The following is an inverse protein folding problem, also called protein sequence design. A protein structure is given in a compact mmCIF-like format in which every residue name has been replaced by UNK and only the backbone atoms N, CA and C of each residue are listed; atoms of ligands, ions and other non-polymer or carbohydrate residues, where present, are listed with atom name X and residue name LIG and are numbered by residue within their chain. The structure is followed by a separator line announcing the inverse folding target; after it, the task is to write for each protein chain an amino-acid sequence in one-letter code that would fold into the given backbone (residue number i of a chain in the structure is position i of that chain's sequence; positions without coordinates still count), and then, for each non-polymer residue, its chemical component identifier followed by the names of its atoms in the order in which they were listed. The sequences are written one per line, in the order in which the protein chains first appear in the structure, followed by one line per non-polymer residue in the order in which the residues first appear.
data_IF_188876996283
#
_entry.id   IF_188876996283
#
_cell.length_a   1.000
_cell.length_b   1.000
_cell.length_c   1.000
_cell.angle_alpha   90.00
_cell.angle_beta   90.00
_cell.angle_gamma   90.00
#
_symmetry.space_group_name_H-M   'P 1'
#
loop_
_entity.id
_entity.type
_entity.pdbx_description
1 polymer ?
#
# COMPACT_ATOMS: atom_id res chain seq x y z
N UNK A 1 -24.99 45.25 35.55
CA UNK A 1 -25.00 44.35 34.66
C UNK A 1 -24.36 43.06 35.71
N UNK A 2 -25.59 42.23 35.69
CA UNK A 2 -24.98 40.54 36.51
C UNK A 2 -24.98 39.77 35.27
N UNK A 3 -24.15 38.72 35.61
CA UNK A 3 -23.49 37.87 34.75
C UNK A 3 -24.38 36.59 34.90
N UNK A 4 -25.26 35.84 34.32
CA UNK A 4 -25.68 34.40 34.40
C UNK A 4 -24.75 33.60 33.92
N UNK A 5 -24.01 32.95 34.84
CA UNK A 5 -23.73 31.64 34.56
C UNK A 5 -24.17 30.37 34.25
N UNK A 6 -24.80 30.14 32.85
CA UNK A 6 -25.28 28.58 32.77
C UNK A 6 -24.36 27.59 33.21
N UNK A 7 -24.68 26.36 33.44
CA UNK A 7 -24.17 25.56 33.75
C UNK A 7 -24.97 24.55 32.84
N UNK A 8 -24.14 23.67 31.77
CA UNK A 8 -24.57 23.18 30.47
C UNK A 8 -24.73 22.01 31.08
N UNK A 9 -25.45 20.65 31.02
CA UNK A 9 -25.49 19.03 31.08
C UNK A 9 -23.82 18.69 31.42
N UNK A 10 -23.78 18.08 31.94
CA UNK A 10 -22.78 16.80 32.69
C UNK A 10 -22.53 16.12 32.00
N UNK A 11 -20.77 16.07 31.15
CA UNK A 11 -20.93 15.19 29.95
C UNK A 11 -20.74 13.39 30.30
N UNK A 12 -21.50 12.72 29.74
CA UNK A 12 -21.53 10.77 30.15
C UNK A 12 -20.57 10.73 30.12
N UNK A 13 -19.54 9.90 31.18
CA UNK A 13 -18.00 9.22 31.27
C UNK A 13 -18.32 8.44 30.04
N UNK A 14 -17.14 7.97 29.19
CA UNK A 14 -17.39 7.11 28.54
C UNK A 14 -16.71 5.61 29.62
N UNK A 15 -17.76 4.66 29.32
CA UNK A 15 -17.81 3.70 30.36
C UNK A 15 -16.74 3.15 29.75
N UNK A 16 -15.71 3.25 30.73
CA UNK A 16 -14.82 1.44 30.62
C UNK A 16 -15.07 0.51 30.71
N UNK A 17 -14.55 -0.06 29.50
CA UNK A 17 -15.04 -1.54 29.32
C UNK A 17 -14.45 -2.52 30.59
N UNK A 18 -14.76 -2.58 31.35
CA UNK A 18 -14.48 -3.58 32.77
C UNK A 18 -14.56 -4.84 31.44
N UNK A 19 -13.30 -5.76 32.03
CA UNK A 19 -13.53 -6.96 31.63
C UNK A 19 -14.85 -8.04 31.06
N UNK A 20 -14.37 -8.70 30.67
CA UNK A 20 -15.35 -9.71 29.90
C UNK A 20 -15.35 -10.64 30.83
N UNK A 21 -16.33 -10.80 32.00
CA UNK A 21 -17.07 -11.60 32.68
C UNK A 21 -17.47 -12.71 31.93
N UNK A 22 -16.51 -13.56 31.73
CA UNK A 22 -17.37 -14.86 31.26
C UNK A 22 -18.08 -15.77 32.59
N UNK A 23 -19.34 -15.59 32.39
CA UNK A 23 -20.03 -16.04 33.75
C UNK A 23 -20.16 -17.57 33.00
N UNK A 24 -19.24 -18.08 33.59
CA UNK A 24 -18.88 -19.53 33.47
C UNK A 24 -19.97 -20.76 34.07
N UNK A 25 -20.63 -19.88 34.64
CA UNK A 25 -22.31 -20.24 35.61
C UNK A 25 -23.44 -20.98 34.71
N UNK A 26 -23.25 -20.13 33.45
CA UNK A 26 -24.29 -20.73 32.65
C UNK A 26 -23.84 -21.74 31.27
N UNK A 27 -22.46 -22.51 31.79
CA UNK A 27 -22.03 -23.59 30.84
C UNK A 27 -22.59 -24.60 31.45
N UNK A 28 -24.29 -25.37 30.97
CA UNK A 28 -24.70 -26.57 31.51
C UNK A 28 -23.96 -27.66 30.72
N UNK A 29 -22.72 -28.26 31.68
CA UNK A 29 -22.21 -29.73 31.34
C UNK A 29 -22.98 -30.66 31.26
N UNK A 30 -23.72 -30.72 31.94
CA UNK A 30 -25.07 -31.89 32.15
C UNK A 30 -25.98 -32.19 31.28
N UNK A 31 -25.28 -31.61 29.82
CA UNK A 31 -26.05 -31.74 28.68
C UNK A 31 -25.37 -32.20 27.91
N UNK A 32 -24.14 -32.30 27.91
CA UNK A 32 -22.60 -33.12 26.81
C UNK A 32 -24.00 -34.23 26.17
N UNK A 33 -23.98 -34.00 24.85
CA UNK A 33 -23.97 -34.83 24.22
C UNK A 33 -23.18 -35.53 23.73
N UNK A 34 -22.90 -36.54 24.50
CA UNK A 34 -21.70 -37.94 24.09
C UNK A 34 -22.08 -38.09 22.72
N UNK A 35 -21.69 -37.42 21.95
CA UNK A 35 -20.77 -37.80 20.38
C UNK A 35 -20.58 -39.35 20.35
N UNK A 36 -21.06 -40.23 20.33
CA UNK A 36 -20.25 -42.06 20.45
C UNK A 36 -19.34 -41.31 19.39
N UNK A 37 -18.50 -41.13 19.41
CA UNK A 37 -16.73 -41.09 18.58
C UNK A 37 -16.52 -42.37 18.81
N UNK A 38 -17.13 -43.85 17.95
CA UNK A 38 -16.75 -44.93 17.83
C UNK A 38 -15.34 -45.56 18.02
N UNK A 39 -14.39 -44.74 17.55
CA UNK A 39 -13.06 -44.97 18.37
C UNK A 39 -12.58 -45.32 20.07
N UNK A 40 -12.58 -45.93 20.49
CA UNK A 40 -11.70 -47.00 21.55
C UNK A 40 -10.43 -46.00 20.69
N UNK A 41 -10.02 -45.21 21.00
CA UNK A 41 -8.62 -44.73 20.71
C UNK A 41 -7.90 -45.87 22.08
N UNK A 42 -7.18 -46.31 21.51
CA UNK A 42 -6.34 -47.53 22.56
C UNK A 42 -5.00 -46.14 23.18
N UNK A 43 -4.93 -46.40 24.88
CA UNK A 43 -4.13 -45.57 25.00
C UNK A 43 -2.66 -45.69 24.56
N UNK A 44 -2.52 -44.62 24.21
CA UNK A 44 -1.00 -43.97 23.37
C UNK A 44 -0.80 -43.64 22.43
N UNK A 45 -2.41 -43.32 21.14
CA UNK A 45 -2.04 -42.87 20.26
C UNK A 45 -1.51 -41.14 20.45
N UNK A 46 -0.57 -40.92 19.53
CA UNK A 46 -0.35 -39.35 19.40
C UNK A 46 -1.53 -39.01 18.47
N UNK A 47 -2.45 -38.63 18.98
CA UNK A 47 -3.73 -37.94 18.16
C UNK A 47 -2.95 -36.40 17.42
N UNK A 48 -1.80 -35.36 17.94
CA UNK A 48 -1.18 -34.68 18.21
C UNK A 48 -0.96 -34.73 16.38
N UNK A 49 0.44 -35.72 16.75
CA UNK A 49 1.20 -36.55 15.40
C UNK A 49 0.07 -36.89 14.22
N UNK A 50 -0.54 -37.13 14.58
CA UNK A 50 -1.39 -37.65 13.42
C UNK A 50 -2.30 -36.29 12.41
N UNK A 51 -2.90 -35.58 13.59
CA UNK A 51 -3.41 -34.67 13.18
C UNK A 51 -2.27 -33.74 11.31
N UNK A 52 -1.26 -33.54 12.71
CA UNK A 52 -0.36 -32.34 11.91
C UNK A 52 -0.12 -33.05 10.59
N UNK A 53 0.25 -34.49 10.41
CA UNK A 53 1.00 -35.29 9.35
C UNK A 53 -0.17 -35.81 8.41
N UNK A 54 -1.64 -35.56 8.79
CA UNK A 54 -2.93 -35.66 7.55
C UNK A 54 -2.96 -34.09 7.48
N UNK A 55 -2.37 -32.81 7.78
CA UNK A 55 -2.33 -31.93 7.16
C UNK A 55 -1.06 -31.55 6.25
N UNK A 56 0.16 -32.10 6.74
CA UNK A 56 1.02 -32.21 6.05
C UNK A 56 1.03 -33.01 4.58
N UNK A 57 0.43 -34.34 4.96
CA UNK A 57 0.81 -35.32 3.91
C UNK A 57 -0.88 -35.38 2.73
N UNK A 58 -0.62 -34.91 1.30
CA UNK A 58 -1.30 -34.78 0.15
C UNK A 58 -2.24 -35.92 -0.03
N UNK A 59 -1.13 -37.09 0.06
CA UNK A 59 -1.27 -38.61 -0.48
C UNK A 59 -2.54 -39.18 0.41
N UNK A 60 -2.16 -39.04 1.49
CA UNK A 60 -3.09 -40.23 2.53
C UNK A 60 -4.57 -39.49 3.40
N UNK A 61 -4.35 -37.99 3.64
CA UNK A 61 -5.70 -37.24 3.72
C UNK A 61 -6.63 -37.79 3.78
N UNK A 62 -7.53 -38.40 5.06
CA UNK A 62 -9.23 -38.18 4.89
C UNK A 62 -9.58 -37.20 4.89
N UNK A 63 -9.24 -36.00 4.94
CA UNK A 63 -9.70 -34.94 4.70
C UNK A 63 -9.64 -34.38 3.35
N UNK A 64 -11.17 -33.65 3.25
CA UNK A 64 -11.46 -33.07 1.61
C UNK A 64 -10.57 -31.97 1.77
N UNK A 65 -9.99 -31.88 0.19
CA UNK A 65 -8.81 -31.18 -0.28
C UNK A 65 -9.38 -29.67 0.17
N UNK A 66 -10.63 -29.09 0.31
CA UNK A 66 -10.91 -28.10 0.60
C UNK A 66 -10.64 -27.59 2.25
N UNK A 67 -11.13 -28.89 3.07
CA UNK A 67 -10.77 -28.69 4.34
C UNK A 67 -9.30 -28.53 4.99
N UNK A 68 -8.60 -29.73 4.18
CA UNK A 68 -7.09 -30.11 4.45
C UNK A 68 -6.55 -27.80 4.21
N UNK A 69 -7.26 -27.26 3.18
CA UNK A 69 -6.88 -26.16 3.12
C UNK A 69 -7.28 -25.20 4.09
N UNK A 70 -8.43 -25.09 4.20
CA UNK A 70 -8.63 -24.19 5.15
C UNK A 70 -7.88 -24.51 6.58
N UNK A 71 -8.02 -25.92 7.26
CA UNK A 71 -7.08 -25.98 8.39
C UNK A 71 -5.76 -25.45 8.29
N UNK A 72 -4.91 -25.82 7.33
CA UNK A 72 -3.95 -25.35 6.95
C UNK A 72 -3.93 -23.53 7.33
N UNK A 73 -4.56 -23.15 6.96
CA UNK A 73 -4.60 -21.55 6.60
C UNK A 73 -4.99 -21.03 8.60
N UNK A 74 -5.62 -22.06 9.10
CA UNK A 74 -6.36 -21.86 10.22
C UNK A 74 -4.54 -21.90 11.45
N UNK A 75 -4.32 -23.02 11.21
CA UNK A 75 -2.79 -23.62 11.95
C UNK A 75 -1.50 -23.12 11.15
N UNK A 76 -1.82 -22.01 10.47
CA UNK A 76 -0.44 -21.60 9.80
C UNK A 76 0.39 -21.12 10.91
N UNK A 77 2.07 -21.91 10.45
CA UNK A 77 3.18 -21.23 11.77
C UNK A 77 3.50 -20.20 11.70
N UNK A 78 3.09 -19.82 11.00
CA UNK A 78 3.44 -17.94 10.92
C UNK A 78 2.39 -17.21 11.52
N UNK A 79 1.44 -17.17 11.96
CA UNK A 79 0.28 -16.84 12.86
C UNK A 79 0.47 -17.39 14.28
N UNK A 80 0.30 -18.74 14.39
CA UNK A 80 0.66 -19.96 15.88
C UNK A 80 0.96 -20.82 15.86
N UNK A 81 2.15 -20.99 15.71
CA UNK A 81 2.40 -22.59 16.08
C UNK A 81 2.52 -23.66 16.95
N UNK A 82 1.34 -24.04 17.05
CA UNK A 82 1.26 -25.06 17.97
C UNK A 82 1.32 -26.52 18.19
N UNK A 83 2.49 -26.53 16.71
CA UNK A 83 2.69 -28.12 17.11
C UNK A 83 4.05 -28.22 18.02
N UNK A 84 4.62 -27.02 18.68
CA UNK A 84 5.51 -27.19 19.48
C UNK A 84 4.80 -27.54 20.70
N UNK A 85 3.48 -27.78 20.91
CA UNK A 85 2.66 -28.03 22.11
C UNK A 85 2.52 -29.73 22.11
N UNK A 86 3.28 -30.63 20.97
CA UNK A 86 3.36 -31.65 21.32
C UNK A 86 2.00 -32.43 21.63
N UNK A 87 2.25 -33.70 22.89
CA UNK A 87 1.34 -34.07 23.21
C UNK A 87 0.23 -33.26 23.95
N UNK A 88 0.06 -32.23 24.34
CA UNK A 88 -0.72 -31.43 24.99
C UNK A 88 -1.77 -30.38 23.88
N UNK A 89 -1.20 -30.88 22.39
CA UNK A 89 -2.45 -30.07 21.40
C UNK A 89 -3.88 -31.32 21.44
N UNK A 90 -4.73 -30.76 21.20
CA UNK A 90 -5.64 -31.27 21.43
C UNK A 90 -6.56 -30.25 20.05
N UNK A 91 -6.66 -31.77 19.03
CA UNK A 91 -6.81 -31.13 17.77
C UNK A 91 -8.15 -30.41 18.05
N UNK A 92 -8.80 -29.66 16.94
CA UNK A 92 -10.32 -29.39 16.82
C UNK A 92 -11.19 -30.23 16.29
N UNK A 93 -12.49 -30.11 17.06
CA UNK A 93 -13.29 -31.10 16.48
C UNK A 93 -13.68 -31.38 15.06
N UNK A 94 -13.46 -32.23 13.95
CA UNK A 94 -14.07 -32.42 12.85
C UNK A 94 -15.27 -31.89 12.64
N UNK A 95 -15.91 -31.97 13.24
CA UNK A 95 -17.54 -32.07 13.02
C UNK A 95 -18.09 -31.55 11.76
N UNK A 96 -19.02 -31.98 11.28
CA UNK A 96 -19.96 -31.14 9.77
C UNK A 96 -19.83 -29.51 10.28
N UNK A 97 -20.76 -29.36 11.71
CA UNK A 97 -21.15 -28.37 11.81
C UNK A 97 -20.10 -27.22 12.69
N UNK A 98 -18.94 -27.62 13.16
CA UNK A 98 -18.05 -26.94 13.57
C UNK A 98 -16.90 -26.82 12.10
N UNK A 99 -16.47 -27.26 11.29
CA UNK A 99 -15.70 -26.55 10.14
C UNK A 99 -16.67 -25.93 9.16
N UNK A 100 -18.20 -26.16 9.29
CA UNK A 100 -19.24 -25.17 8.56
C UNK A 100 -19.42 -23.52 8.99
N UNK A 101 -18.73 -23.71 10.52
CA UNK A 101 -18.76 -22.63 11.54
C UNK A 101 -17.44 -21.78 10.74
N UNK A 102 -16.07 -22.65 11.08
CA UNK A 102 -15.00 -22.29 10.80
C UNK A 102 -14.58 -21.98 9.60
N UNK A 103 -15.74 -22.27 8.39
CA UNK A 103 -15.48 -21.71 6.48
C UNK A 103 -16.63 -19.86 6.80
N UNK A 104 -17.09 -20.38 7.66
CA UNK A 104 -17.96 -18.99 7.91
C UNK A 104 -17.14 -17.34 8.78
N UNK A 105 -16.61 -17.87 9.47
CA UNK A 105 -15.67 -17.26 10.52
C UNK A 105 -14.43 -16.86 9.03
N UNK A 106 -13.92 -17.66 8.39
CA UNK A 106 -12.58 -17.26 7.72
C UNK A 106 -12.78 -16.20 6.48
N UNK A 107 -14.25 -16.87 5.91
CA UNK A 107 -14.81 -15.79 4.86
C UNK A 107 -15.19 -14.41 5.53
N UNK A 108 -15.35 -14.13 6.36
CA UNK A 108 -15.90 -13.16 7.14
C UNK A 108 -14.45 -12.25 7.60
N UNK A 109 -13.20 -13.48 8.09
CA UNK A 109 -12.15 -12.76 7.87
C UNK A 109 -11.50 -11.76 7.01
N UNK A 110 -11.42 -12.63 5.62
CA UNK A 110 -11.29 -12.53 4.06
C UNK A 110 -12.17 -11.22 3.70
N UNK A 111 -13.38 -10.86 4.05
CA UNK A 111 -14.06 -9.81 3.82
C UNK A 111 -13.12 -8.40 4.42
N UNK A 112 -13.26 -8.45 5.75
CA UNK A 112 -12.89 -7.80 6.43
C UNK A 112 -11.00 -7.47 6.47
N UNK A 113 -10.12 -8.79 5.71
CA UNK A 113 -9.32 -8.51 5.03
C UNK A 113 -9.18 -7.07 3.65
N UNK A 114 -10.47 -7.75 3.13
CA UNK A 114 -10.52 -7.11 2.01
C UNK A 114 -10.69 -5.55 1.89
N UNK A 115 -11.70 -5.27 2.84
CA UNK A 115 -12.37 -3.64 3.16
C UNK A 115 -10.93 -3.10 4.01
N UNK A 116 -10.10 -3.40 4.62
CA UNK A 116 -8.85 -2.81 5.14
C UNK A 116 -8.14 -2.39 3.96
N UNK A 117 -7.56 -3.54 3.09
CA UNK A 117 -7.25 -2.96 1.76
C UNK A 117 -7.60 -1.95 0.95
N UNK A 118 -8.93 -1.78 1.02
CA UNK A 118 -9.91 -1.27 0.16
C UNK A 118 -9.59 0.12 0.60
N UNK A 119 -10.12 0.29 2.36
CA UNK A 119 -10.08 1.26 3.28
C UNK A 119 -8.76 2.31 2.76
N UNK A 120 -7.60 1.49 3.09
CA UNK A 120 -6.32 2.13 3.01
C UNK A 120 -5.49 2.33 1.69
N UNK A 121 -6.61 1.58 0.42
CA UNK A 121 -6.23 2.10 -0.90
C UNK A 121 -6.93 3.51 -1.03
N UNK A 122 -7.92 4.39 -0.15
CA UNK A 122 -8.45 5.37 -0.38
C UNK A 122 -7.28 6.54 -0.42
N UNK A 123 -7.71 7.61 -1.07
CA UNK A 123 -6.87 9.23 -1.11
C UNK A 123 -6.92 9.76 0.52
N UNK A 124 -8.23 9.39 0.77
CA UNK A 124 -8.54 9.72 2.81
C UNK A 124 -8.21 9.30 3.83
N UNK A 125 -7.33 8.11 3.52
CA UNK A 125 -6.91 7.59 4.36
C UNK A 125 -5.78 8.50 5.22
N UNK A 126 -6.02 8.22 6.63
CA UNK A 126 -5.17 9.15 7.52
C UNK A 126 -4.36 8.29 8.03
N UNK A 127 -2.68 8.74 8.11
CA UNK A 127 -2.31 7.49 9.05
C UNK A 127 -1.71 7.64 10.38
N UNK A 128 -2.73 9.17 10.81
CA UNK A 128 -2.67 9.55 12.33
C UNK A 128 -3.88 8.34 12.93
N UNK A 129 -5.29 8.46 11.81
CA UNK A 129 -6.16 8.06 12.38
C UNK A 129 -6.82 7.26 11.28
N UNK A 130 -5.87 5.67 11.09
CA UNK A 130 -6.46 4.94 9.74
C UNK A 130 -8.15 4.36 9.73
N UNK A 131 -8.93 4.70 10.73
CA UNK A 131 -10.44 3.77 10.38
C UNK A 131 -10.42 3.13 11.59
N UNK A 132 -11.49 2.17 11.79
CA UNK A 132 -11.95 1.19 12.99
C UNK A 132 -11.60 -0.18 12.55
N UNK A 133 -11.98 -0.25 10.77
CA UNK A 133 -11.10 -1.57 10.35
C UNK A 133 -9.75 -1.53 10.47
N UNK A 134 -8.77 -0.91 11.41
CA UNK A 134 -7.48 -0.86 11.30
C UNK A 134 -7.37 -1.12 13.27
N UNK A 135 -6.25 -1.82 13.23
CA UNK A 135 -5.85 -2.47 14.60
C UNK A 135 -5.93 -0.71 15.67
N UNK A 136 -6.24 -0.51 16.86
CA UNK A 136 -6.16 0.40 17.73
C UNK A 136 -4.88 1.40 17.74
N UNK A 137 -3.86 0.08 18.09
CA UNK A 137 -2.41 0.37 18.08
C UNK A 137 -1.57 1.05 16.98
N UNK A 138 -2.38 1.31 15.86
CA UNK A 138 -1.94 2.20 14.94
C UNK A 138 -2.80 3.76 15.16
N UNK A 139 -3.38 3.99 15.87
CA UNK A 139 -3.44 5.42 16.13
C UNK A 139 -2.50 5.86 17.27
N UNK A 140 -1.83 7.06 16.46
CA UNK A 140 -0.57 7.80 17.58
C UNK A 140 -1.31 8.31 18.74
N UNK A 141 -0.79 7.34 19.96
CA UNK A 141 -1.14 7.49 21.29
C UNK A 141 -0.72 9.07 21.60
N UNK A 142 0.33 9.47 21.36
CA UNK A 142 0.89 11.04 21.75
C UNK A 142 0.13 12.01 20.68
N UNK A 143 -0.80 13.43 21.12
CA UNK A 143 -1.36 13.97 20.21
C UNK A 143 -0.10 15.30 20.58
N UNK A 144 0.97 15.06 19.82
CA UNK A 144 1.97 16.53 19.90
C UNK A 144 1.33 17.00 19.10
N UNK A 145 0.99 18.36 19.65
CA UNK A 145 0.67 19.56 19.26
C UNK A 145 1.72 19.65 18.09
N UNK A 146 1.46 19.47 16.99
CA UNK A 146 2.32 19.78 15.66
C UNK A 146 1.70 21.15 15.25
N UNK A 147 1.22 22.11 15.86
CA UNK A 147 0.93 23.31 15.85
C UNK A 147 1.93 23.92 14.47
N UNK A 148 3.35 23.78 14.78
CA UNK A 148 4.07 24.55 13.79
C UNK A 148 4.24 23.60 12.51
N UNK A 149 3.93 22.48 12.18
CA UNK A 149 3.92 22.04 10.96
C UNK A 149 2.51 21.26 10.42
N UNK A 150 1.59 21.93 11.01
CA UNK A 150 0.43 21.95 10.00
C UNK A 150 0.58 22.04 8.55
N UNK A 151 1.26 21.19 8.01
CA UNK A 151 1.60 20.59 6.54
C UNK A 151 0.11 21.44 5.99
N UNK A 152 0.54 21.76 4.97
CA UNK A 152 -0.82 23.11 3.66
C UNK A 152 -2.16 22.23 4.04
N UNK A 153 -2.63 22.92 4.72
CA UNK A 153 -4.26 21.93 5.23
C UNK A 153 -4.94 21.84 3.99
N UNK A 154 -5.03 20.62 3.08
CA UNK A 154 -5.61 19.96 2.29
C UNK A 154 -4.64 19.84 1.20
N UNK A 155 -3.51 19.05 1.54
CA UNK A 155 -3.04 18.26 -0.29
C UNK A 155 -4.08 17.17 -0.64
N UNK A 156 -4.70 17.20 -1.91
CA UNK A 156 -5.07 16.71 -2.42
C UNK A 156 -4.57 15.12 -3.19
N UNK A 157 -4.66 14.34 -2.87
CA UNK A 157 -4.26 12.99 -3.68
C UNK A 157 -4.87 13.08 -4.64
N UNK A 158 -4.33 12.85 -5.33
CA UNK A 158 -4.70 12.66 -7.42
C UNK A 158 -4.64 11.28 -7.36
N UNK A 159 -5.96 10.29 -7.43
CA UNK A 159 -5.29 8.54 -7.72
C UNK A 159 -4.87 8.57 -9.29
N UNK A 160 -3.44 7.99 -9.43
CA UNK A 160 -2.89 7.75 -10.59
C UNK A 160 -2.93 5.75 -10.73
N UNK A 161 -4.07 5.41 -11.46
CA UNK A 161 -4.34 4.08 -11.82
C UNK A 161 -3.48 3.68 -12.96
N UNK A 162 -2.84 4.86 -13.77
CA UNK A 162 -2.25 4.44 -15.17
C UNK A 162 -0.96 3.83 -13.99
N UNK A 163 -0.29 4.27 -13.35
CA UNK A 163 0.80 4.34 -12.58
C UNK A 163 0.99 2.23 -11.99
N UNK A 164 -0.75 2.05 -11.32
CA UNK A 164 -0.34 0.70 -10.73
C UNK A 164 -0.56 -0.39 -11.43
N UNK A 165 -0.67 -0.17 -12.63
CA UNK A 165 -0.46 -1.36 -13.82
C UNK A 165 0.83 -0.98 -13.74
N UNK A 166 1.93 -0.44 -13.81
CA UNK A 166 3.15 -0.59 -14.16
C UNK A 166 3.99 -0.88 -13.04
N UNK A 167 3.36 -2.30 -12.34
CA UNK A 167 3.75 -2.58 -10.50
C UNK A 167 5.45 -2.69 -10.67
N UNK A 168 6.15 -2.78 -12.10
CA UNK A 168 7.62 -3.56 -12.60
C UNK A 168 8.36 -1.74 -11.98
N UNK A 169 7.95 -0.46 -12.81
CA UNK A 169 8.32 0.46 -12.48
C UNK A 169 8.80 0.55 -10.66
N UNK A 170 8.01 0.23 -9.81
CA UNK A 170 8.43 0.74 -8.74
C UNK A 170 8.93 -0.23 -7.63
N UNK A 171 8.92 -1.82 -8.02
CA UNK A 171 10.20 -2.72 -7.78
C UNK A 171 11.57 -1.85 -7.15
N UNK A 172 12.38 -1.75 -8.12
CA UNK A 172 13.68 -1.28 -7.73
C UNK A 172 13.50 0.31 -6.88
N UNK A 173 12.90 1.05 -7.03
CA UNK A 173 12.75 2.28 -6.52
C UNK A 173 11.81 1.90 -4.47
N UNK A 174 11.06 1.20 -4.27
CA UNK A 174 10.65 0.57 -3.03
C UNK A 174 11.61 -0.15 -2.55
N UNK A 175 12.61 -1.08 -3.12
CA UNK A 175 13.66 -1.87 -2.40
C UNK A 175 14.67 -0.67 -1.31
N UNK A 176 14.78 0.70 -2.21
CA UNK A 176 15.85 1.30 -1.55
C UNK A 176 15.48 2.24 -0.57
N UNK A 177 13.95 2.51 -0.47
CA UNK A 177 13.06 3.94 -0.79
C UNK A 177 12.74 2.89 1.36
N UNK A 178 12.71 3.48 1.90
CA UNK A 178 12.03 3.85 3.71
C UNK A 178 10.77 4.24 3.74
N UNK A 179 9.96 3.34 4.04
CA UNK A 179 8.35 3.61 3.90
C UNK A 179 8.03 4.88 5.13
N UNK A 180 7.27 5.71 5.10
CA UNK A 180 7.40 6.73 5.67
C UNK A 180 5.92 6.32 6.73
N UNK A 181 5.34 5.31 6.28
CA UNK A 181 4.07 4.44 7.03
C UNK A 181 4.57 2.74 6.95
N UNK A 182 4.53 2.08 8.31
CA UNK A 182 4.87 0.65 8.12
C UNK A 182 4.16 0.20 9.15
N UNK A 183 3.20 -0.51 9.31
CA UNK A 183 2.06 -1.39 10.11
C UNK A 183 1.73 -2.98 9.32
N UNK A 184 1.72 -3.70 10.87
CA UNK A 184 0.82 -4.51 10.63
C UNK A 184 -0.75 -5.19 10.99
N UNK A 185 -1.11 -5.64 10.59
CA UNK A 185 -2.31 -6.20 11.22
C UNK A 185 -2.15 -7.50 11.85
N UNK A 186 -3.28 -8.23 13.03
CA UNK A 186 -3.46 -9.18 13.59
C UNK A 186 -2.66 -10.21 12.45
N UNK A 187 -3.65 -10.83 11.37
CA UNK A 187 -3.37 -11.85 10.01
C UNK A 187 -2.31 -11.33 9.90
N UNK A 188 -1.09 -10.81 10.51
CA UNK A 188 0.19 -10.35 9.75
C UNK A 188 0.09 -9.77 8.45
N UNK A 189 -1.02 -8.83 7.51
CA UNK A 189 -0.90 -8.31 6.26
C UNK A 189 0.06 -6.80 6.96
N UNK A 190 0.61 -6.85 6.17
CA UNK A 190 1.70 -5.34 6.50
C UNK A 190 1.40 -4.53 5.62
N UNK A 191 1.11 -2.88 5.76
CA UNK A 191 0.62 -2.13 4.94
C UNK A 191 2.05 -1.01 5.02
N UNK A 192 2.40 -0.64 3.89
CA UNK A 192 3.37 0.79 3.64
C UNK A 192 2.95 1.55 2.93
N UNK A 193 3.21 2.69 3.17
CA UNK A 193 3.67 4.14 2.65
C UNK A 193 4.65 4.29 2.15
N UNK A 194 5.02 4.89 0.89
CA UNK A 194 5.77 5.29 0.56
C UNK A 194 6.09 6.71 -0.18
N UNK A 195 7.18 7.43 -0.10
CA UNK A 195 7.25 8.94 -0.81
C UNK A 195 8.10 8.70 -1.63
N UNK A 196 7.86 8.67 -3.21
CA UNK A 196 8.84 9.07 -3.91
C UNK A 196 8.61 9.60 -4.55
N UNK A 197 9.34 11.53 -4.31
CA UNK A 197 9.57 12.62 -4.73
C UNK A 197 7.66 13.11 -4.54
N UNK A 198 7.13 13.25 -5.86
CA UNK A 198 5.80 13.53 -5.62
C UNK A 198 4.84 12.38 -6.03
N UNK A 199 5.12 11.34 -5.97
CA UNK A 199 4.34 10.40 -5.77
C UNK A 199 4.15 9.51 -3.85
N UNK A 200 3.30 9.09 -3.77
CA UNK A 200 2.42 8.31 -2.56
C UNK A 200 2.12 7.00 -3.21
N UNK A 201 2.87 6.01 -3.10
CA UNK A 201 3.10 4.85 -3.15
C UNK A 201 2.70 4.21 -2.08
N UNK A 202 1.08 3.15 -2.43
CA UNK A 202 0.93 2.37 -1.23
C UNK A 202 0.82 0.80 -1.57
N UNK A 203 1.32 0.00 -0.72
CA UNK A 203 1.71 -1.28 -0.82
C UNK A 203 0.91 -2.19 0.78
N UNK A 204 0.81 -3.97 0.07
CA UNK A 204 0.10 -4.49 1.20
C UNK A 204 0.57 -5.76 0.74
N UNK A 205 1.29 -6.37 1.88
CA UNK A 205 1.70 -7.35 1.78
C UNK A 205 1.14 -8.52 2.50
N UNK A 206 0.72 -9.80 1.98
CA UNK A 206 0.50 -10.69 2.99
C UNK A 206 1.27 -11.52 3.27
N UNK A 207 0.96 -12.03 4.32
CA UNK A 207 1.73 -13.39 4.86
C UNK A 207 2.58 -14.35 3.90
N UNK A 208 3.79 -14.70 3.95
CA UNK A 208 4.57 -14.62 3.26
C UNK A 208 4.45 -14.88 1.75
N UNK A 209 3.16 -13.35 1.40
CA UNK A 209 3.20 -13.00 -0.35
C UNK A 209 4.32 -12.01 -0.37
N UNK A 210 4.28 -11.47 -2.06
CA UNK A 210 5.27 -10.67 -2.38
C UNK A 210 4.04 -9.29 -2.08
N UNK A 211 5.21 -8.58 -1.78
CA UNK A 211 4.86 -6.84 -1.40
C UNK A 211 4.14 -6.71 -2.93
N UNK A 212 2.39 -5.89 -2.79
CA UNK A 212 2.06 -5.68 -3.99
C UNK A 212 1.69 -4.12 -3.53
N UNK A 213 1.18 -3.92 -5.44
CA UNK A 213 0.66 -2.08 -4.99
C UNK A 213 -0.81 -1.82 -4.67
N UNK A 214 -1.23 -1.76 -3.28
CA UNK A 214 -2.63 -0.96 -3.62
C UNK A 214 -3.01 0.31 -4.31
N UNK A 215 -2.51 1.15 -4.27
CA UNK A 215 -2.61 2.24 -5.11
C UNK A 215 -1.78 3.54 -4.98
N UNK A 216 -1.48 4.27 -5.87
CA UNK A 216 -0.56 5.29 -6.50
C UNK A 216 -1.27 6.41 -6.23
N UNK A 217 -0.93 7.55 -6.00
CA UNK A 217 -1.15 9.00 -5.81
C UNK A 217 -0.44 10.10 -6.08
N UNK A 218 -0.45 10.88 -7.04
CA UNK A 218 0.45 12.22 -6.88
C UNK A 218 -0.17 13.05 -5.98
N UNK A 219 1.14 13.95 -4.83
CA UNK A 219 1.00 14.78 -4.18
C UNK A 219 1.03 16.19 -4.86
N UNK A 220 0.56 16.42 -5.93
CA UNK A 220 0.06 18.00 -6.06
C UNK A 220 -0.17 18.58 -5.30
N UNK A 221 -0.22 20.13 -5.16
CA UNK A 221 -0.32 21.18 -4.53
C UNK A 221 -1.43 22.08 -5.30
N UNK A 222 -2.92 21.63 -4.77
CA UNK A 222 -3.93 22.51 -5.83
C UNK A 222 -3.01 24.13 -6.75
N UNK A 223 -2.23 24.92 -5.88
CA UNK A 223 -1.43 25.68 -6.48
C UNK A 223 -0.85 25.84 -7.85
N UNK A 224 -0.62 24.25 -8.12
CA UNK A 224 0.31 24.20 -9.19
C UNK A 224 -0.82 24.02 -10.63
N UNK A 225 -1.93 24.06 -10.31
CA UNK A 225 -2.96 23.93 -11.75
C UNK A 225 -2.59 25.45 -11.98
N UNK A 226 -1.87 25.60 -12.72
CA UNK A 226 -1.56 27.05 -13.59
C UNK A 226 -2.44 26.73 -14.84
N UNK A 227 -3.07 27.76 -15.71
CA UNK A 227 -3.80 27.65 -16.69
C UNK A 227 -2.04 27.40 -17.63
N UNK A 228 -2.46 26.02 -18.44
CA UNK A 228 -1.32 25.86 -18.94
C UNK A 228 -1.47 26.18 -20.18
N UNK A 229 -0.61 27.55 -20.64
CA UNK A 229 -0.31 28.73 -21.42
C UNK A 229 0.27 27.58 -22.92
N UNK A 230 0.17 28.05 -24.28
CA UNK A 230 0.80 26.98 -25.40
C UNK A 230 1.85 27.66 -25.21
N UNK A 231 3.24 26.45 -25.57
CA UNK A 231 4.41 26.63 -25.50
C UNK A 231 4.86 27.77 -26.48
N UNK A 232 5.10 28.63 -26.80
CA UNK A 232 5.42 29.65 -28.12
C UNK A 232 6.85 28.51 -28.70
N UNK A 233 7.02 28.72 -30.25
CA UNK A 233 8.25 28.46 -30.96
C UNK A 233 9.32 29.34 -30.28
N UNK A 234 9.65 30.59 -30.22
CA UNK A 234 10.31 31.57 -30.12
C UNK A 234 10.74 31.65 -28.40
N UNK A 235 10.06 30.92 -27.78
CA UNK A 235 10.36 30.68 -26.21
C UNK A 235 11.51 29.80 -26.31
N UNK A 236 12.52 31.06 -25.31
CA UNK A 236 13.72 31.03 -25.04
C UNK A 236 14.10 29.21 -23.90
N UNK A 237 14.75 28.31 -24.23
CA UNK A 237 14.82 27.27 -24.07
C UNK A 237 15.98 27.96 -22.81
N UNK A 238 16.01 27.55 -21.37
CA UNK A 238 17.03 28.03 -20.26
C UNK A 238 17.59 26.85 -19.56
N UNK A 239 17.34 26.13 -19.62
CA UNK A 239 17.57 24.69 -19.10
C UNK A 239 17.25 23.46 -19.54
N UNK A 240 18.22 22.20 -19.72
CA UNK A 240 17.79 20.99 -20.27
C UNK A 240 18.17 20.13 -19.23
N UNK A 241 18.04 19.08 -18.80
CA UNK A 241 16.86 17.74 -18.12
C UNK A 241 17.42 16.76 -18.83
N UNK A 242 18.40 15.74 -18.74
CA UNK A 242 18.23 14.46 -19.53
C UNK A 242 17.95 13.41 -18.42
N UNK A 243 16.74 12.89 -18.46
CA UNK A 243 16.09 11.78 -17.23
C UNK A 243 16.36 10.20 -17.84
N UNK A 244 16.89 8.88 -17.43
CA UNK A 244 16.35 7.67 -17.44
C UNK A 244 15.67 7.44 -16.81
N UNK A 245 14.33 6.56 -17.29
CA UNK A 245 13.25 5.87 -16.43
C UNK A 245 13.64 4.76 -16.83
N UNK A 246 13.11 4.00 -15.51
CA UNK A 246 12.96 1.79 -15.93
C UNK A 246 11.69 1.86 -17.16
N UNK A 247 11.79 0.99 -17.89
CA UNK A 247 10.83 0.54 -18.66
C UNK A 247 11.09 -1.05 -18.88
N UNK A 248 10.23 -1.88 -19.31
CA UNK A 248 9.81 -2.73 -19.74
C UNK A 248 10.88 -3.33 -20.79
N UNK A 249 11.01 -2.46 -22.07
CA UNK A 249 11.72 -2.31 -22.91
C UNK A 249 13.30 -1.97 -23.11
N UNK A 250 13.56 -1.37 -21.22
CA UNK A 250 15.05 -1.40 -21.14
C UNK A 250 15.05 0.07 -20.63
N UNK A 251 16.33 0.83 -19.90
CA UNK A 251 16.11 2.14 -19.84
C UNK A 251 15.77 2.87 -20.90
N UNK A 252 14.94 3.77 -20.45
CA UNK A 252 13.91 4.80 -21.64
C UNK A 252 14.89 6.42 -21.27
N UNK A 253 15.62 7.29 -22.13
CA UNK A 253 15.71 8.63 -21.83
C UNK A 253 14.52 9.33 -22.69
N UNK A 254 14.66 10.74 -21.85
CA UNK A 254 13.72 12.02 -22.07
C UNK A 254 14.47 12.98 -21.98
N UNK A 255 14.48 14.14 -22.41
CA UNK A 255 14.85 15.47 -22.20
C UNK A 255 13.95 16.38 -21.95
N UNK A 256 13.82 17.29 -20.81
CA UNK A 256 12.93 18.12 -20.05
C UNK A 256 13.77 19.43 -21.03
N UNK A 257 12.99 20.05 -21.33
CA UNK A 257 13.37 21.38 -21.82
C UNK A 257 12.46 22.35 -21.01
N UNK A 258 13.03 23.40 -19.82
CA UNK A 258 12.59 24.16 -19.32
C UNK A 258 12.73 25.80 -20.03
N UNK A 259 11.51 26.33 -20.02
CA UNK A 259 11.52 27.97 -21.17
C UNK A 259 11.74 29.13 -20.18
N UNK A 260 12.31 30.27 -20.52
CA UNK A 260 12.02 31.50 -19.47
C UNK A 260 10.84 31.64 -19.27
N UNK A 261 9.60 31.30 -20.10
CA UNK A 261 8.47 31.57 -19.63
C UNK A 261 7.81 30.26 -18.09
N UNK A 262 8.65 29.86 -17.61
CA UNK A 262 8.43 28.40 -16.70
C UNK A 262 7.63 26.84 -17.91
N UNK A 263 7.33 27.54 -18.56
CA UNK A 263 6.92 26.32 -19.42
C UNK A 263 8.11 25.15 -19.42
N UNK A 264 7.43 23.87 -19.41
CA UNK A 264 8.07 22.67 -19.86
C UNK A 264 8.25 21.74 -21.05
N UNK A 265 9.28 21.49 -21.43
CA UNK A 265 8.67 20.40 -22.99
C UNK A 265 9.77 19.55 -22.97
N UNK A 266 8.89 17.80 -22.89
CA UNK A 266 9.71 16.90 -23.00
C UNK A 266 9.69 16.27 -24.35
N UNK A 267 10.84 16.49 -24.96
CA UNK A 267 11.30 14.97 -25.62
C UNK A 267 12.22 13.80 -25.58
N UNK A 268 11.28 12.66 -26.10
CA UNK A 268 11.43 11.29 -26.51
C UNK A 268 12.10 10.73 -27.65
N UNK A 269 13.23 10.28 -27.61
CA UNK A 269 13.84 9.35 -28.54
C UNK A 269 13.35 8.07 -28.63
N UNK A 270 12.43 7.83 -29.70
CA UNK A 270 11.83 6.54 -30.36
C UNK A 270 12.31 5.81 -31.01
N UNK A 271 11.75 4.51 -31.51
CA UNK A 271 12.03 4.55 -32.80
C UNK A 271 11.73 4.48 -33.87
N UNK A 272 10.52 5.84 -34.22
CA UNK A 272 9.45 6.59 -34.87
C UNK A 272 10.37 7.47 -34.98
N UNK A 273 11.26 8.14 -34.32
CA UNK A 273 12.19 9.45 -33.86
C UNK A 273 11.50 10.14 -33.07
N UNK A 274 11.69 11.56 -32.76
CA UNK A 274 11.28 12.44 -31.38
C UNK A 274 9.78 12.58 -31.33
N UNK A 275 9.37 12.22 -30.44
CA UNK A 275 8.14 12.41 -29.45
C UNK A 275 8.35 13.41 -28.48
N UNK A 276 7.31 14.80 -28.95
CA UNK A 276 7.68 16.08 -28.19
C UNK A 276 6.09 16.26 -27.49
N UNK A 277 6.13 16.58 -26.19
CA UNK A 277 5.47 17.10 -25.56
C UNK A 277 5.50 17.97 -24.79
N UNK A 278 4.20 19.61 -24.81
CA UNK A 278 4.67 20.39 -23.93
C UNK A 278 3.71 20.48 -23.01
N UNK A 279 4.36 20.72 -21.66
CA UNK A 279 3.50 20.75 -20.46
C UNK A 279 2.69 19.76 -20.33
N UNK A 280 3.57 18.19 -20.03
CA UNK A 280 3.18 17.09 -19.89
C UNK A 280 2.02 17.00 -18.47
N UNK A 281 0.99 16.89 -18.48
CA UNK A 281 0.37 17.06 -16.84
C UNK A 281 1.39 16.21 -15.74
N UNK A 282 1.41 14.85 -16.28
CA UNK A 282 2.35 14.13 -14.97
C UNK A 282 3.88 14.01 -14.79
N UNK A 283 4.34 15.36 -15.51
CA UNK A 283 5.57 15.28 -15.65
C UNK A 283 6.73 15.28 -14.21
N UNK A 284 6.27 15.86 -12.91
CA UNK A 284 6.55 15.23 -12.18
C UNK A 284 6.49 14.39 -11.70
N UNK A 285 5.67 13.61 -11.81
CA UNK A 285 4.89 12.43 -11.06
C UNK A 285 6.49 11.34 -11.95
N UNK A 286 6.47 11.35 -13.16
CA UNK A 286 7.48 10.73 -14.00
C UNK A 286 8.94 11.14 -13.36
N UNK A 287 9.11 12.20 -13.39
CA UNK A 287 10.45 12.60 -12.57
C UNK A 287 10.94 11.75 -11.52
N UNK A 288 9.70 12.48 -10.69
CA UNK A 288 9.79 11.65 -9.43
C UNK A 288 10.45 9.71 -9.55
N UNK A 289 9.96 8.80 -10.63
CA UNK A 289 10.73 7.88 -10.65
C UNK A 289 12.13 7.99 -11.55
N UNK A 290 12.17 8.55 -12.11
CA UNK A 290 13.31 8.55 -12.81
C UNK A 290 14.83 8.97 -12.46
N UNK A 291 16.00 9.12 -12.70
CA UNK A 291 16.83 9.52 -11.94
C UNK A 291 17.50 10.59 -13.46
N UNK A 292 17.93 11.65 -13.04
CA UNK A 292 18.89 12.48 -13.55
C UNK A 292 20.00 12.13 -13.98
N UNK A 293 20.25 12.35 -15.35
CA UNK A 293 21.30 11.88 -15.97
C UNK A 293 22.58 12.64 -15.86
N UNK A 294 21.69 14.16 -16.74
CA UNK A 294 22.75 15.13 -16.55
C UNK A 294 21.74 16.41 -16.80
N UNK A 295 22.47 17.82 -16.20
CA UNK A 295 21.60 18.92 -16.61
C UNK A 295 22.81 20.10 -17.11
N UNK A 296 21.99 20.64 -17.97
CA UNK A 296 22.67 22.23 -18.43
C UNK A 296 22.31 23.25 -18.59
N UNK A 297 22.45 24.07 -18.11
CA UNK A 297 22.31 25.63 -18.17
C UNK A 297 22.58 26.12 -19.97
N UNK A 298 21.13 26.58 -19.64
CA UNK A 298 21.18 26.93 -21.56
C UNK A 298 20.35 28.68 -21.63
N UNK A 299 20.83 29.69 -20.74
CA UNK A 299 20.51 30.75 -20.56
C UNK A 299 21.04 31.51 -21.41
N UNK A 300 22.52 31.08 -21.89
CA UNK A 300 23.15 31.82 -22.13
C UNK A 300 23.11 31.50 -24.00
N UNK A 301 22.48 30.24 -24.28
CA UNK A 301 22.04 30.52 -25.67
C UNK A 301 21.10 31.17 -26.49
N UNK A 302 20.93 31.32 -27.48
CA UNK A 302 19.54 32.00 -28.19
C UNK A 302 18.82 30.67 -28.44
N UNK A 303 18.75 29.30 -28.13
CA UNK A 303 18.05 28.51 -28.34
C UNK A 303 16.57 28.85 -28.37
N UNK A 304 15.86 28.37 -28.87
CA UNK A 304 14.63 28.79 -28.94
C UNK A 304 13.49 27.16 -28.94
N UNK A 305 12.73 26.83 -28.74
CA UNK A 305 11.75 25.62 -29.05
C UNK A 305 11.46 25.14 -30.41
N UNK A 306 11.55 26.21 -31.16
CA UNK A 306 11.34 25.43 -32.47
C UNK A 306 12.64 25.74 -32.99
N UNK A 307 13.48 25.65 -32.53
CA UNK A 307 15.10 25.37 -32.73
C UNK A 307 15.16 24.09 -32.35
N UNK A 308 14.62 23.31 -31.21
CA UNK A 308 14.97 22.19 -30.45
C UNK A 308 14.16 20.95 -31.20
N UNK A 309 12.89 21.39 -31.59
CA UNK A 309 12.04 20.77 -32.19
C UNK A 309 12.65 20.51 -34.19
N UNK A 310 13.21 21.33 -34.83
CA UNK A 310 14.17 20.65 -35.74
C UNK A 310 15.23 19.80 -35.87
N UNK A 311 15.98 19.67 -34.43
CA UNK A 311 16.94 18.54 -33.92
C UNK A 311 16.39 17.09 -34.34
N UNK A 312 16.79 16.31 -35.49
CA UNK A 312 16.40 15.03 -35.57
C UNK A 312 17.36 14.12 -34.77
N UNK A 313 18.22 14.33 -34.29
CA UNK A 313 19.58 13.23 -34.04
C UNK A 313 20.08 13.78 -32.34
N UNK A 314 20.55 13.34 -31.06
CA UNK A 314 20.71 13.83 -29.92
C UNK A 314 20.81 14.63 -29.43
N UNK A 315 19.58 15.45 -29.13
CA UNK A 315 18.73 16.30 -29.13
C UNK A 315 19.35 17.08 -28.65
N UNK A 316 20.02 16.46 -26.67
CA UNK A 316 20.37 16.84 -25.56
C UNK A 316 21.67 17.66 -26.48
N UNK A 317 22.77 16.82 -26.94
CA UNK A 317 23.79 17.04 -27.31
C UNK A 317 24.06 18.25 -28.39
N UNK A 318 23.69 18.55 -29.26
CA UNK A 318 22.88 19.38 -30.00
C UNK A 318 22.24 20.61 -29.53
N UNK A 319 21.77 20.38 -28.25
CA UNK A 319 21.44 22.03 -27.78
C UNK A 319 22.07 22.45 -26.59
N UNK A 320 22.71 22.01 -26.13
CA UNK A 320 23.74 22.20 -25.34
C UNK A 320 25.36 22.36 -25.88
N UNK A 321 25.62 22.06 -26.91
CA UNK A 321 26.89 22.63 -27.66
C UNK A 321 26.98 23.94 -28.09
N UNK A 322 26.30 24.65 -28.07
CA UNK A 322 26.22 25.89 -28.36
C UNK A 322 26.68 27.03 -27.42
N UNK A 323 26.94 26.30 -26.13
CA UNK A 323 27.71 27.48 -25.35
C UNK A 323 29.39 26.97 -25.02
#
# INVERSE_FOLDING_TARGET
RQFQRSFGPMGVQPSRVAGVDLNLGEFNLSAATRVEASAQIAKGVDISGVFWQTLGDEANSALTLEDRNLLQRVFDPSLSDRREEGDLFMPPDTSFTYVASLRTLIKQEDSVRNERKQEFAKAVFDMEIPGLLFPTSWRSSVKVSREAAAGPKGRVLQPRPDYKTQGGLFQEALKDASPIFDKSTEDCTRFRIYRLGSLEVRTVQELQGEEAIAAVFSLRTAAEERPVRPVGEQERVVKATEYVEASCHGPRRYTVYETELKSSVVVELGPQGAKWEANPKDLEDRNSLAKVFRTDDCSKNRMTVGAVQRLKDDIYAQATKLN
#
